data_IF_423757798218
#
_entry.id   IF_423757798218
#
_cell.length_a   1.000
_cell.length_b   1.000
_cell.length_c   1.000
_cell.angle_alpha   90.00
_cell.angle_beta   90.00
_cell.angle_gamma   90.00
#
_symmetry.space_group_name_H-M   'P 1'
#
loop_
_entity.id
_entity.type
_entity.pdbx_description
1 polymer ?
#
# COMPACT_ATOMS: atom_id res chain seq x y z
N UNK A 1 48.13 58.49 -6.76
CA UNK A 1 49.32 57.92 -6.10
C UNK A 1 48.40 57.49 -4.95
N UNK A 2 48.02 55.89 -5.06
CA UNK A 2 48.89 54.88 -4.60
C UNK A 2 49.13 54.79 -3.16
N UNK A 3 48.38 54.04 -2.62
CA UNK A 3 48.65 53.48 -1.38
C UNK A 3 48.22 51.93 -1.57
N UNK A 4 49.12 51.18 -1.15
CA UNK A 4 49.21 49.92 -1.36
C UNK A 4 48.98 49.23 0.03
N UNK A 5 48.15 48.56 0.29
CA UNK A 5 48.27 48.04 1.58
C UNK A 5 47.29 46.69 0.88
N UNK A 6 47.73 45.08 1.26
CA UNK A 6 47.84 43.65 1.72
C UNK A 6 46.23 43.58 2.04
N UNK A 7 45.87 42.46 1.44
CA UNK A 7 44.31 41.97 1.78
C UNK A 7 44.95 40.48 1.80
N UNK A 8 45.19 39.89 2.96
CA UNK A 8 45.50 38.61 3.24
C UNK A 8 43.74 37.25 2.67
N UNK A 9 44.07 36.69 1.58
CA UNK A 9 43.29 35.81 1.20
C UNK A 9 42.81 34.26 2.55
N UNK A 10 42.05 34.80 3.23
CA UNK A 10 42.23 33.27 4.21
C UNK A 10 41.05 32.91 3.45
N UNK A 11 41.42 31.42 3.68
CA UNK A 11 41.32 30.32 2.44
C UNK A 11 40.26 29.11 3.36
N UNK A 12 39.08 29.76 3.86
CA UNK A 12 38.13 28.99 4.28
C UNK A 12 37.84 27.34 2.91
N UNK A 13 38.70 26.55 3.50
CA UNK A 13 37.81 25.14 2.94
C UNK A 13 36.63 25.33 3.64
N UNK A 14 34.92 25.72 3.05
CA UNK A 14 34.33 25.11 2.85
C UNK A 14 34.18 23.44 2.89
N UNK A 15 34.57 22.68 3.40
CA UNK A 15 34.10 21.23 3.56
C UNK A 15 32.61 21.19 3.17
N UNK A 16 31.84 20.68 1.82
CA UNK A 16 30.65 20.61 1.42
C UNK A 16 30.26 19.28 2.92
N UNK A 17 29.65 19.63 3.89
CA UNK A 17 29.16 18.63 4.70
C UNK A 17 27.91 17.56 3.89
N UNK A 18 29.16 16.43 3.49
CA UNK A 18 28.19 15.31 2.99
C UNK A 18 27.22 15.25 3.89
N UNK A 19 25.71 15.77 3.26
CA UNK A 19 24.66 15.27 3.63
C UNK A 19 24.42 13.92 3.55
N UNK A 20 24.68 13.31 4.53
CA UNK A 20 24.47 11.50 4.66
C UNK A 20 22.80 11.53 3.93
N UNK A 21 22.91 11.03 2.67
CA UNK A 21 22.16 9.69 1.81
C UNK A 21 21.77 8.90 3.02
N UNK A 22 20.92 9.52 3.27
CA UNK A 22 19.40 8.93 3.95
C UNK A 22 18.67 7.86 3.37
N UNK A 23 19.28 6.69 3.27
CA UNK A 23 18.38 5.61 2.51
C UNK A 23 17.34 5.66 3.27
N UNK A 24 16.03 6.41 2.12
CA UNK A 24 14.68 5.53 2.72
C UNK A 24 14.88 4.05 3.03
N UNK A 25 14.25 3.58 3.45
CA UNK A 25 13.84 1.97 3.54
C UNK A 25 12.60 1.91 3.21
N UNK A 26 12.82 1.69 1.79
CA UNK A 26 11.58 1.03 0.89
C UNK A 26 10.60 0.01 1.60
N UNK A 27 9.77 -0.30 1.84
CA UNK A 27 8.96 -1.42 2.30
C UNK A 27 8.46 -2.05 0.92
N UNK A 28 8.78 -3.89 1.05
CA UNK A 28 8.39 -4.47 0.39
C UNK A 28 9.32 -5.06 -0.60
N UNK A 29 10.55 -4.31 -0.26
CA UNK A 29 11.79 -5.13 -1.27
C UNK A 29 12.48 -6.16 -0.26
N UNK A 30 12.24 -7.51 -0.98
CA UNK A 30 13.07 -8.71 -0.33
C UNK A 30 14.75 -8.69 -0.52
N UNK A 31 15.49 -9.23 0.14
CA UNK A 31 16.99 -9.45 -0.38
C UNK A 31 17.04 -9.99 -1.76
N UNK A 32 17.78 -9.37 -2.87
CA UNK A 32 17.84 -9.72 -4.02
C UNK A 32 18.54 -10.96 -4.35
N UNK A 33 18.05 -12.31 -4.50
CA UNK A 33 17.97 -13.72 -4.76
C UNK A 33 17.52 -14.51 -5.69
N UNK A 34 18.56 -14.86 -6.67
CA UNK A 34 17.86 -15.17 -7.85
C UNK A 34 17.12 -16.60 -7.60
N UNK A 35 16.49 -16.35 -9.13
CA UNK A 35 15.31 -17.26 -9.05
C UNK A 35 15.39 -18.62 -8.44
N UNK A 36 13.90 -19.01 -8.10
CA UNK A 36 13.51 -19.93 -8.75
C UNK A 36 11.72 -20.26 -9.09
N UNK A 37 11.43 -20.33 -10.17
CA UNK A 37 9.95 -20.12 -10.40
C UNK A 37 9.32 -21.62 -10.36
N UNK A 38 8.68 -22.14 -9.51
CA UNK A 38 7.50 -23.36 -10.11
C UNK A 38 6.23 -23.14 -8.94
N UNK A 39 5.47 -24.07 -8.75
CA UNK A 39 4.02 -24.30 -8.27
C UNK A 39 3.83 -25.06 -7.56
N UNK A 40 3.48 -25.01 -6.35
CA UNK A 40 3.20 -26.06 -4.98
C UNK A 40 4.06 -25.02 -3.75
N UNK A 41 3.48 -25.50 -2.68
CA UNK A 41 4.00 -24.84 -1.27
C UNK A 41 5.88 -25.41 -1.50
N UNK A 42 6.45 -23.90 -1.23
CA UNK A 42 7.96 -24.42 -1.40
C UNK A 42 8.67 -23.72 -0.08
N UNK A 43 9.63 -24.45 0.18
CA UNK A 43 10.75 -23.51 1.31
C UNK A 43 11.23 -22.42 0.63
N UNK A 44 11.41 -21.52 1.31
CA UNK A 44 12.04 -20.30 0.78
C UNK A 44 13.20 -20.06 0.94
N UNK A 45 13.44 -18.86 0.88
CA UNK A 45 15.78 -18.43 1.47
C UNK A 45 15.48 -17.39 1.98
N UNK A 46 16.10 -18.04 2.90
CA UNK A 46 16.64 -16.71 4.51
C UNK A 46 16.40 -15.26 3.74
N UNK A 47 15.91 -14.30 3.91
CA UNK A 47 15.99 -12.99 3.63
C UNK A 47 14.68 -12.61 2.89
N UNK A 48 14.04 -13.49 2.20
CA UNK A 48 13.00 -13.76 0.69
C UNK A 48 12.10 -13.05 1.07
N UNK A 49 11.17 -13.11 2.22
CA UNK A 49 10.30 -12.59 3.27
C UNK A 49 10.81 -11.69 4.41
N UNK A 50 11.52 -10.84 4.17
CA UNK A 50 11.97 -9.87 5.73
C UNK A 50 10.74 -9.65 6.26
N UNK A 51 9.39 -9.56 6.03
CA UNK A 51 8.53 -8.89 6.63
C UNK A 51 7.83 -9.62 8.06
N UNK A 52 8.11 -11.32 7.60
CA UNK A 52 7.50 -12.30 7.95
C UNK A 52 7.65 -12.37 9.28
N UNK A 53 6.23 -11.85 10.28
CA UNK A 53 6.85 -12.22 11.95
C UNK A 53 6.35 -13.87 12.15
N UNK A 54 7.21 -13.78 13.22
CA UNK A 54 6.84 -15.40 14.23
C UNK A 54 6.33 -14.99 15.03
N UNK A 55 4.63 -15.09 15.45
CA UNK A 55 4.39 -14.64 16.79
C UNK A 55 4.35 -16.29 17.99
N UNK A 56 4.88 -16.12 18.83
CA UNK A 56 5.20 -16.69 19.84
C UNK A 56 4.16 -16.51 21.22
N UNK A 57 3.20 -17.55 22.08
CA UNK A 57 2.88 -17.66 23.38
C UNK A 57 4.03 -17.87 24.45
N UNK A 58 3.75 -17.38 25.51
CA UNK A 58 4.81 -17.99 26.77
C UNK A 58 3.38 -18.55 27.66
N UNK A 59 3.42 -19.63 27.96
CA UNK A 59 3.49 -20.53 29.49
C UNK A 59 3.75 -21.16 29.74
N UNK A 60 4.19 -19.99 31.20
CA UNK A 60 4.88 -20.30 32.04
C UNK A 60 6.67 -20.06 31.53
N UNK A 61 7.41 -21.65 31.54
CA UNK A 61 8.52 -21.06 31.03
C UNK A 61 8.48 -22.07 29.47
N UNK A 62 7.79 -22.06 28.99
CA UNK A 62 7.79 -22.76 27.49
C UNK A 62 7.60 -21.35 26.48
N UNK A 63 7.79 -21.56 25.42
CA UNK A 63 7.44 -20.54 23.86
C UNK A 63 7.02 -21.32 22.90
N UNK A 64 6.11 -21.11 22.52
CA UNK A 64 5.36 -21.68 21.27
C UNK A 64 4.65 -20.93 20.61
N UNK A 65 5.35 -21.37 19.09
CA UNK A 65 4.77 -20.33 17.84
C UNK A 65 3.45 -20.87 17.40
N UNK A 66 2.17 -19.74 17.70
CA UNK A 66 1.33 -19.41 17.13
C UNK A 66 0.57 -19.17 16.23
N UNK A 67 1.17 -18.05 15.64
CA UNK A 67 0.94 -17.40 14.44
C UNK A 67 1.89 -16.89 13.76
N UNK A 68 1.60 -16.74 12.28
CA UNK A 68 2.33 -15.26 11.25
C UNK A 68 2.12 -14.22 11.91
N UNK A 69 2.47 -13.55 11.45
CA UNK A 69 2.28 -11.64 10.95
C UNK A 69 3.42 -11.57 10.07
N UNK A 70 2.83 -9.49 9.97
CA UNK A 70 3.66 -8.95 9.14
C UNK A 70 4.40 -7.69 9.39
N UNK A 71 5.47 -7.68 9.62
CA UNK A 71 6.07 -6.19 9.89
C UNK A 71 5.49 -4.80 8.88
N UNK A 72 4.91 -4.05 9.12
CA UNK A 72 4.31 -2.85 8.16
C UNK A 72 5.12 -1.61 8.91
N UNK A 73 6.15 -1.09 9.94
CA UNK A 73 7.23 -0.79 10.45
C UNK A 73 7.81 -1.37 11.47
N UNK A 74 8.73 -0.26 11.12
CA UNK A 74 9.93 -1.06 12.45
C UNK A 74 9.12 -0.63 14.64
N UNK A 75 8.09 -0.60 14.33
CA UNK A 75 7.39 -0.63 15.44
C UNK A 75 5.90 -1.50 15.63
N UNK A 76 5.62 -1.87 14.48
CA UNK A 76 4.61 -2.38 14.04
C UNK A 76 4.34 -3.67 13.07
N UNK A 77 3.35 -4.35 13.78
CA UNK A 77 3.07 -5.92 13.01
C UNK A 77 2.29 -6.12 12.84
N UNK A 78 1.39 -6.32 11.96
CA UNK A 78 0.07 -6.56 11.30
C UNK A 78 -0.49 -8.40 11.92
N UNK A 79 -1.41 -9.10 12.36
CA UNK A 79 -1.96 -9.99 12.35
C UNK A 79 -3.54 -10.58 12.68
N UNK A 80 -3.79 -11.63 12.45
CA UNK A 80 -5.11 -11.58 13.35
C UNK A 80 -5.47 -11.59 14.23
N UNK A 81 -6.77 -11.24 14.63
CA UNK A 81 -7.51 -11.33 16.03
C UNK A 81 -6.98 -11.95 17.16
N UNK A 82 -7.81 -13.30 16.08
CA UNK A 82 -7.56 -14.65 16.93
C UNK A 82 -6.70 -14.87 17.30
N UNK A 83 -5.39 -14.93 16.76
CA UNK A 83 -3.51 -14.95 17.14
C UNK A 83 -3.33 -14.47 18.49
N UNK A 84 -4.37 -13.18 18.94
CA UNK A 84 -3.67 -12.37 20.38
C UNK A 84 -5.19 -11.70 21.03
N UNK A 85 -6.22 -13.28 20.96
CA UNK A 85 -7.24 -13.19 22.00
C UNK A 85 -7.44 -14.26 22.25
N UNK A 86 -8.55 -14.88 23.84
CA UNK A 86 -8.69 -15.63 24.24
C UNK A 86 -9.84 -15.97 23.04
N UNK A 87 -10.13 -17.44 23.29
CA UNK A 87 -11.47 -17.96 22.79
C UNK A 87 -12.96 -16.73 22.99
N UNK A 88 -13.45 -16.20 24.47
CA UNK A 88 -14.44 -15.33 23.76
C UNK A 88 -13.55 -13.84 23.90
N UNK A 89 -12.77 -13.68 23.08
CA UNK A 89 -12.23 -12.68 22.24
C UNK A 89 -11.78 -11.61 23.24
N UNK A 90 -11.28 -11.96 24.25
CA UNK A 90 -10.43 -11.15 25.36
C UNK A 90 -9.65 -10.78 25.03
N UNK A 91 -8.65 -9.40 24.42
CA UNK A 91 -6.80 -9.26 24.27
C UNK A 91 -6.27 -10.16 25.67
N UNK A 92 -5.39 -10.91 24.80
CA UNK A 92 -4.62 -11.46 25.98
C UNK A 92 -3.51 -10.37 26.15
N UNK A 93 -2.70 -10.80 27.65
CA UNK A 93 -1.88 -10.42 28.38
C UNK A 93 -0.76 -9.51 27.23
N UNK A 94 -0.02 -8.43 27.53
CA UNK A 94 1.31 -8.64 26.53
C UNK A 94 2.39 -8.97 26.54
N UNK A 95 2.74 -9.60 28.15
CA UNK A 95 3.50 -10.34 28.44
C UNK A 95 3.99 -11.65 27.99
N UNK A 96 2.64 -12.18 27.84
CA UNK A 96 2.52 -13.76 27.02
C UNK A 96 2.42 -13.31 25.77
N UNK A 97 2.63 -12.47 25.23
CA UNK A 97 3.41 -12.65 23.61
C UNK A 97 4.31 -11.61 23.14
N UNK A 98 5.08 -12.42 22.08
CA UNK A 98 6.32 -12.00 21.82
C UNK A 98 6.56 -12.67 20.26
N UNK A 99 7.44 -11.58 19.82
CA UNK A 99 7.67 -12.04 18.47
C UNK A 99 9.25 -11.96 18.07
N UNK A 100 9.52 -12.73 16.86
CA UNK A 100 10.66 -12.55 16.17
C UNK A 100 10.80 -12.55 15.12
N UNK A 101 11.35 -11.94 14.27
CA UNK A 101 11.62 -11.23 12.91
C UNK A 101 13.21 -12.08 12.37
N UNK A 102 13.23 -11.73 11.03
CA UNK A 102 14.35 -12.69 10.38
C UNK A 102 14.31 -13.58 10.88
N UNK A 103 13.14 -14.68 11.38
CA UNK A 103 13.58 -16.44 11.67
C UNK A 103 13.16 -17.06 9.93
N UNK A 104 13.95 -17.56 9.59
CA UNK A 104 13.79 -18.81 8.63
C UNK A 104 13.67 -20.42 8.73
N UNK A 105 13.85 -20.74 9.94
CA UNK A 105 14.25 -22.19 10.84
C UNK A 105 13.67 -21.57 12.09
N UNK A 106 12.73 -22.27 12.43
CA UNK A 106 12.09 -22.13 13.64
C UNK A 106 12.90 -23.28 15.13
N UNK A 107 13.55 -23.93 14.47
CA UNK A 107 14.22 -24.52 15.30
C UNK A 107 16.18 -24.44 15.34
N UNK A 108 16.67 -23.31 14.22
CA UNK A 108 17.82 -23.13 13.71
C UNK A 108 18.30 -21.71 14.09
N UNK A 109 17.64 -20.97 15.02
CA UNK A 109 17.81 -19.44 15.15
C UNK A 109 19.68 -18.80 15.02
N UNK A 110 19.11 -18.17 13.93
CA UNK A 110 20.66 -17.54 13.81
C UNK A 110 20.85 -16.00 14.71
N UNK A 111 21.31 -15.53 15.21
CA UNK A 111 21.84 -14.82 15.89
C UNK A 111 21.56 -13.41 15.26
N UNK A 112 22.69 -14.25 14.10
CA UNK A 112 22.85 -13.07 13.31
C UNK A 112 21.64 -12.16 11.99
N UNK A 113 20.59 -12.79 12.36
CA UNK A 113 19.55 -12.53 11.48
C UNK A 113 18.26 -12.15 12.34
N UNK A 114 17.93 -13.18 13.72
CA UNK A 114 16.91 -13.28 14.18
C UNK A 114 17.21 -11.99 15.64
N UNK A 115 15.95 -11.03 15.22
CA UNK A 115 15.43 -9.75 16.24
C UNK A 115 13.93 -10.31 17.26
N UNK A 116 14.43 -10.56 18.18
CA UNK A 116 12.96 -10.77 19.20
C UNK A 116 12.76 -9.81 19.80
N UNK A 117 11.30 -9.07 19.88
CA UNK A 117 10.70 -7.92 20.43
C UNK A 117 9.50 -8.10 21.63
N UNK A 118 9.41 -8.01 22.46
CA UNK A 118 8.31 -8.09 23.57
C UNK A 118 7.29 -6.85 22.85
N UNK A 119 6.43 -7.60 23.29
CA UNK A 119 5.03 -6.48 22.71
C UNK A 119 4.74 -5.73 23.97
N UNK A 120 4.52 -4.01 23.39
CA UNK A 120 3.63 -3.20 24.59
C UNK A 120 2.54 -2.76 24.33
N UNK A 121 1.71 -3.45 23.48
CA UNK A 121 0.37 -3.04 23.26
C UNK A 121 0.02 -4.01 22.02
N UNK A 122 -1.54 -4.27 21.94
CA UNK A 122 -2.53 -5.11 21.43
C UNK A 122 -3.12 -4.57 21.16
N UNK A 123 -3.86 -4.34 19.69
CA UNK A 123 -4.91 -3.77 19.01
C UNK A 123 -6.00 -4.62 18.49
N UNK A 124 -6.81 -4.86 19.01
CA UNK A 124 -7.83 -5.61 17.85
C UNK A 124 -8.77 -4.78 17.40
N UNK A 125 -9.23 -5.12 16.07
CA UNK A 125 -10.31 -3.85 15.73
C UNK A 125 -11.57 -4.08 16.77
N UNK A 126 -12.36 -3.22 16.61
CA UNK A 126 -13.44 -3.57 17.39
C UNK A 126 -14.69 -3.89 17.55
N UNK A 127 -15.08 -4.19 16.28
CA UNK A 127 -15.84 -5.14 15.45
C UNK A 127 -15.56 -6.51 15.45
N UNK A 128 -14.38 -6.88 15.72
CA UNK A 128 -13.71 -8.15 15.93
C UNK A 128 -14.53 -9.11 16.58
N UNK A 129 -15.48 -10.43 16.44
CA UNK A 129 -16.28 -11.10 16.69
C UNK A 129 -15.66 -12.74 16.78
N UNK A 130 -15.11 -12.98 17.80
CA UNK A 130 -14.60 -14.35 18.61
C UNK A 130 -15.03 -15.69 17.71
N UNK A 131 -16.17 -15.78 17.65
CA UNK A 131 -17.69 -16.78 17.28
C UNK A 131 -16.97 -16.72 15.76
N UNK A 132 -17.55 -15.79 14.80
CA UNK A 132 -17.34 -15.90 13.57
C UNK A 132 -16.34 -15.20 12.81
N UNK A 133 -15.13 -15.53 13.57
CA UNK A 133 -14.02 -14.94 12.89
C UNK A 133 -14.07 -13.37 11.87
N UNK A 134 -15.12 -12.69 12.36
CA UNK A 134 -15.48 -11.57 11.78
C UNK A 134 -14.73 -10.07 12.02
N UNK A 135 -14.26 -9.56 11.05
CA UNK A 135 -12.94 -8.17 11.08
C UNK A 135 -12.02 -8.86 11.85
N UNK A 136 -11.79 -10.12 11.77
CA UNK A 136 -10.23 -10.88 12.59
C UNK A 136 -8.89 -9.80 11.50
N UNK A 137 -8.69 -8.56 12.41
CA UNK A 137 -7.29 -7.93 12.40
C UNK A 137 -7.06 -7.81 13.63
N UNK A 138 -5.78 -7.84 14.07
CA UNK A 138 -4.89 -6.95 14.86
C UNK A 138 -3.68 -6.40 14.56
N UNK A 139 -3.24 -5.37 15.61
CA UNK A 139 -1.82 -4.54 15.51
C UNK A 139 -1.18 -5.02 16.43
N UNK A 140 0.32 -5.15 16.35
CA UNK A 140 0.83 -5.03 17.33
C UNK A 140 1.85 -4.00 17.71
N UNK A 141 2.14 -3.45 18.54
CA UNK A 141 3.31 -2.41 19.20
C UNK A 141 4.40 -3.18 19.76
N UNK A 142 5.31 -3.21 18.98
CA UNK A 142 6.78 -3.22 19.56
C UNK A 142 7.29 -2.86 20.83
N UNK A 143 8.05 -3.49 21.55
CA UNK A 143 8.31 -2.53 22.99
C UNK A 143 10.13 -2.51 22.68
N UNK A 144 10.75 -2.28 21.10
CA UNK A 144 11.76 -2.34 20.82
C UNK A 144 11.36 -1.78 19.83
N UNK A 145 12.16 -1.35 18.73
CA UNK A 145 12.57 -1.15 17.25
C UNK A 145 13.06 -2.04 16.45
N UNK A 146 12.14 -2.09 15.97
CA UNK A 146 12.99 -3.30 14.64
C UNK A 146 14.29 -2.44 13.98
N UNK A 147 15.35 -3.35 13.74
CA UNK A 147 16.60 -2.65 13.13
C UNK A 147 16.35 -3.17 11.96
N UNK A 148 16.51 -2.34 10.78
CA UNK A 148 16.01 -2.62 9.71
C UNK A 148 17.51 -3.24 8.77
N UNK A 149 17.48 -4.77 8.14
CA UNK A 149 18.57 -5.35 7.46
C UNK A 149 18.62 -6.32 6.83
N UNK A 150 18.89 -7.10 5.57
CA UNK A 150 18.88 -7.85 5.04
C UNK A 150 17.79 -9.11 5.38
N UNK A 151 17.20 -9.34 6.57
CA UNK A 151 16.12 -10.49 7.08
C UNK A 151 15.18 -9.60 7.43
N UNK A 152 15.08 -8.46 7.92
CA UNK A 152 14.25 -7.83 8.64
C UNK A 152 13.82 -6.32 8.03
N UNK A 153 12.79 -6.23 7.08
CA UNK A 153 11.67 -5.10 6.45
C UNK A 153 10.67 -5.03 6.53
N UNK A 154 9.95 -4.01 6.53
CA UNK A 154 8.46 -3.80 6.27
C UNK A 154 7.63 -4.38 4.82
N UNK A 155 6.55 -4.97 5.10
CA UNK A 155 5.88 -5.28 3.65
C UNK A 155 5.01 -3.69 3.36
N UNK A 156 4.92 -3.63 2.29
CA UNK A 156 4.31 -2.26 1.56
C UNK A 156 2.52 -2.83 2.47
N UNK A 157 1.56 -1.69 2.43
CA UNK A 157 0.28 -1.87 2.47
C UNK A 157 -0.78 -1.94 1.35
N UNK A 158 -1.08 -2.82 0.65
CA UNK A 158 -2.43 -2.65 -0.59
C UNK A 158 -3.10 -2.00 0.01
N UNK A 159 -3.52 -1.17 -1.63
CA UNK A 159 -4.64 -0.14 -0.98
C UNK A 159 -6.21 0.00 -2.21
N UNK A 160 -5.94 -1.13 -3.42
CA UNK A 160 -6.92 -1.73 -4.08
C UNK A 160 -7.99 -2.31 -3.57
N UNK A 161 -9.24 -2.03 -4.26
CA UNK A 161 -10.01 -3.18 -3.57
C UNK A 161 -10.43 -4.62 -4.29
N UNK A 162 -10.21 -4.39 -5.72
CA UNK A 162 -10.40 -5.23 -6.16
C UNK A 162 -8.96 -6.45 -6.73
N UNK A 163 -9.12 -7.22 -5.74
CA UNK A 163 -7.74 -8.42 -5.79
C UNK A 163 -8.22 -9.79 -7.04
N UNK A 164 -9.53 -9.76 -7.03
CA UNK A 164 -10.08 -11.11 -7.67
C UNK A 164 -9.46 -11.22 -9.09
N UNK A 165 -9.06 -12.63 -9.55
CA UNK A 165 -8.27 -13.15 -10.41
C UNK A 165 -6.71 -12.83 -10.33
N UNK A 166 -6.04 -12.33 -9.77
CA UNK A 166 -5.00 -12.11 -9.11
C UNK A 166 -4.22 -13.45 -8.62
N UNK A 167 -2.81 -13.30 -8.80
CA UNK A 167 -2.16 -14.38 -8.19
C UNK A 167 -1.47 -13.66 -6.67
N UNK A 168 -1.81 -13.97 -5.44
CA UNK A 168 -1.18 -13.82 -4.05
C UNK A 168 0.14 -14.88 -4.05
N UNK A 169 0.81 -14.46 -3.10
CA UNK A 169 1.90 -15.39 -2.31
C UNK A 169 1.13 -15.63 -1.11
N UNK A 170 1.02 -16.71 -0.50
CA UNK A 170 1.01 -16.90 1.22
C UNK A 170 2.07 -17.21 1.68
N UNK A 171 2.55 -16.54 3.27
CA UNK A 171 3.67 -17.36 3.93
C UNK A 171 3.24 -17.35 5.09
N UNK A 172 4.60 -18.30 5.52
CA UNK A 172 4.05 -19.11 7.03
C UNK A 172 4.92 -20.15 7.19
N UNK A 173 4.57 -20.75 8.33
CA UNK A 173 5.31 -21.47 9.18
C UNK A 173 3.94 -23.07 9.34
N UNK A 174 2.77 -22.94 8.94
CA UNK A 174 2.15 -23.66 8.84
C UNK A 174 1.60 -25.25 8.18
N UNK A 175 1.07 -26.58 8.87
CA UNK A 175 1.10 -27.89 8.72
C UNK A 175 1.40 -28.42 7.40
N UNK A 176 2.52 -28.61 7.59
CA UNK A 176 2.80 -29.75 6.05
C UNK A 176 1.70 -31.00 5.53
N UNK A 177 1.56 -31.34 4.47
CA UNK A 177 0.65 -32.93 4.20
C UNK A 177 0.32 -33.58 5.12
N UNK A 178 1.91 -33.74 5.74
CA UNK A 178 1.95 -34.66 6.98
C UNK A 178 1.26 -33.97 8.19
N UNK A 179 0.77 -32.98 8.34
CA UNK A 179 0.07 -32.26 9.71
C UNK A 179 0.86 -32.33 10.72
N UNK A 180 2.14 -31.40 10.31
CA UNK A 180 3.51 -31.14 11.08
C UNK A 180 4.34 -30.01 10.71
N UNK A 181 3.98 -28.83 11.84
CA UNK A 181 4.05 -27.33 11.18
C UNK A 181 5.17 -27.42 10.24
N UNK A 182 5.58 -26.91 9.24
CA UNK A 182 6.80 -26.23 8.89
C UNK A 182 7.82 -25.71 9.57
N UNK A 183 9.01 -26.58 9.97
CA UNK A 183 9.89 -25.80 10.44
C UNK A 183 11.06 -24.62 9.82
N UNK A 184 10.78 -24.60 8.41
CA UNK A 184 11.64 -23.77 7.37
C UNK A 184 10.50 -22.92 7.40
N UNK A 185 10.24 -21.65 6.85
CA UNK A 185 9.40 -21.17 5.96
C UNK A 185 9.00 -21.05 4.67
N UNK A 186 7.96 -21.60 4.79
CA UNK A 186 7.17 -21.63 2.95
C UNK A 186 6.46 -20.84 2.27
N UNK A 187 6.30 -20.92 1.13
CA UNK A 187 5.35 -20.34 0.36
C UNK A 187 4.45 -21.11 -0.60
N UNK A 188 3.23 -19.76 -0.99
CA UNK A 188 2.64 -20.58 -1.75
C UNK A 188 1.43 -19.52 -2.66
N UNK A 189 1.60 -20.29 -3.58
CA UNK A 189 1.25 -18.86 -4.97
C UNK A 189 -0.07 -19.42 -5.26
N UNK A 190 -0.98 -18.40 -4.62
CA UNK A 190 -2.67 -19.05 -4.72
C UNK A 190 -3.39 -17.77 -5.55
N UNK A 191 -4.76 -18.46 -6.17
CA UNK A 191 -5.04 -17.25 -6.95
C UNK A 191 -5.80 -16.75 -5.69
N UNK A 192 -6.86 -15.78 -6.02
CA UNK A 192 -8.11 -14.98 -5.25
C UNK A 192 -8.99 -15.25 -6.32
N UNK A 193 -9.99 -15.95 -5.47
CA UNK A 193 -11.22 -15.95 -6.22
C UNK A 193 -12.42 -15.62 -5.76
N UNK A 194 -13.57 -15.38 -7.03
CA UNK A 194 -14.31 -14.22 -6.65
C UNK A 194 -15.28 -15.19 -5.67
N UNK A 195 -16.51 -13.90 -5.06
CA UNK A 195 -17.66 -14.09 -3.96
C UNK A 195 -18.50 -15.75 -3.97
N UNK A 196 -19.15 -15.53 -5.47
CA UNK A 196 -19.69 -16.42 -5.97
C UNK A 196 -19.27 -18.08 -6.13
N UNK A 197 -17.60 -18.01 -6.62
CA UNK A 197 -17.17 -19.35 -6.38
C UNK A 197 -16.71 -19.93 -5.50
N UNK A 198 -16.25 -19.05 -4.13
CA UNK A 198 -15.69 -19.54 -2.76
C UNK A 198 -16.97 -19.65 -2.09
N UNK A 199 -18.31 -19.14 -2.51
CA UNK A 199 -19.35 -19.77 -1.68
C UNK A 199 -20.29 -20.99 -2.52
N UNK A 200 -20.42 -21.07 -3.88
CA UNK A 200 -20.46 -22.74 -4.48
C UNK A 200 -19.34 -23.40 -3.96
N UNK A 201 -18.26 -23.02 -3.71
CA UNK A 201 -17.62 -24.32 -3.37
C UNK A 201 -17.98 -25.24 -1.81
N UNK A 202 -18.23 -24.11 -1.26
CA UNK A 202 -19.11 -24.83 0.07
C UNK A 202 -19.34 -23.89 0.91
N UNK A 203 -20.91 -23.83 0.10
CA UNK A 203 -22.29 -23.13 1.09
C UNK A 203 -22.63 -23.26 2.48
N UNK A 204 -22.21 -24.20 3.46
CA UNK A 204 -22.15 -24.14 4.49
C UNK A 204 -21.04 -23.57 5.54
N UNK A 205 -19.86 -23.46 4.53
CA UNK A 205 -18.54 -22.92 5.78
C UNK A 205 -18.49 -21.76 5.55
N UNK A 206 -18.76 -21.53 3.88
CA UNK A 206 -18.77 -19.90 3.08
C UNK A 206 -19.88 -18.98 3.21
N UNK A 207 -21.37 -19.61 3.63
CA UNK A 207 -22.67 -18.85 3.36
C UNK A 207 -22.64 -18.22 4.77
N UNK A 208 -21.89 -18.56 5.97
CA UNK A 208 -21.64 -18.16 6.91
C UNK A 208 -20.87 -16.91 7.60
N UNK A 209 -19.80 -16.53 6.86
CA UNK A 209 -18.24 -15.71 6.91
C UNK A 209 -18.19 -14.95 5.82
N UNK A 210 -18.96 -15.27 4.56
CA UNK A 210 -18.30 -14.38 3.37
C UNK A 210 -19.03 -12.79 3.45
N UNK A 211 -17.98 -11.81 3.53
CA UNK A 211 -18.66 -10.52 3.60
C UNK A 211 -17.86 -9.95 2.71
N UNK A 212 -17.81 -8.62 2.56
CA UNK A 212 -17.14 -8.15 1.93
C UNK A 212 -15.56 -7.19 2.20
N UNK A 213 -15.58 -7.86 3.64
CA UNK A 213 -14.48 -7.27 4.05
C UNK A 213 -13.49 -8.92 4.26
N UNK A 214 -13.77 -9.32 3.33
CA UNK A 214 -13.12 -11.60 3.36
C UNK A 214 -12.51 -11.18 1.62
N UNK A 215 -11.31 -11.64 1.38
CA UNK A 215 -11.08 -12.38 0.34
C UNK A 215 -11.24 -13.91 0.72
N UNK A 216 -10.83 -14.55 -0.47
CA UNK A 216 -11.60 -16.12 -0.86
C UNK A 216 -9.70 -16.66 -1.72
N UNK A 217 -9.40 -17.30 -1.33
CA UNK A 217 -8.03 -17.56 -2.30
C UNK A 217 -7.62 -19.22 -2.24
N UNK A 218 -7.18 -19.37 -2.96
CA UNK A 218 -6.76 -21.24 -2.94
C UNK A 218 -6.67 -22.14 -4.26
N UNK A 219 -6.29 -23.31 -3.96
CA UNK A 219 -7.30 -23.82 -5.29
C UNK A 219 -7.50 -24.97 -4.74
N UNK A 220 -8.50 -25.87 -5.40
CA UNK A 220 -9.13 -27.05 -4.93
C UNK A 220 -8.15 -28.24 -5.44
N UNK A 221 -6.98 -28.23 -5.31
CA UNK A 221 -5.88 -29.13 -5.61
C UNK A 221 -4.64 -29.86 -4.33
N UNK A 222 -5.07 -29.08 -3.42
CA UNK A 222 -4.37 -29.68 -1.96
C UNK A 222 -3.50 -28.39 -1.91
N UNK A 223 -3.37 -26.92 -2.28
CA UNK A 223 -2.36 -26.22 -1.86
C UNK A 223 -2.92 -24.79 -1.19
N UNK A 224 -3.36 -25.17 0.02
CA UNK A 224 -3.71 -23.81 0.97
C UNK A 224 -3.26 -23.75 2.10
N UNK A 225 -4.07 -22.26 2.32
CA UNK A 225 -2.99 -22.09 3.95
C UNK A 225 -3.84 -22.99 4.68
N UNK A 226 -2.71 -23.06 6.23
CA UNK A 226 -3.05 -24.22 7.17
C UNK A 226 -3.12 -23.70 8.42
N UNK A 227 -3.32 -24.81 9.30
CA UNK A 227 -2.99 -24.34 11.10
C UNK A 227 -1.50 -23.61 10.97
N UNK A 228 -1.23 -22.55 11.99
CA UNK A 228 0.01 -22.08 12.05
C UNK A 228 0.28 -20.94 10.84
N UNK A 229 -0.28 -21.06 9.79
CA UNK A 229 -0.30 -19.68 8.88
C UNK A 229 -1.40 -18.52 8.90
N UNK A 230 -1.92 -19.03 10.27
CA UNK A 230 -2.85 -17.51 10.52
C UNK A 230 -2.08 -16.20 11.26
N UNK A 231 -2.74 -15.33 10.89
CA UNK A 231 -2.12 -13.91 10.64
C UNK A 231 -1.32 -13.48 10.32
N UNK A 232 -0.63 -14.77 9.30
CA UNK A 232 0.65 -14.41 7.74
C UNK A 232 -0.13 -13.52 7.10
N UNK A 233 0.53 -13.21 5.74
CA UNK A 233 0.32 -12.18 4.97
C UNK A 233 0.10 -13.08 3.31
N UNK A 234 -1.29 -12.27 2.91
CA UNK A 234 -0.93 -13.29 1.23
C UNK A 234 -0.38 -11.39 0.50
N UNK A 235 0.69 -11.95 -0.24
CA UNK A 235 1.68 -10.79 -1.03
C UNK A 235 1.12 -10.67 -2.38
N UNK A 236 1.04 -9.70 -3.07
CA UNK A 236 1.21 -9.45 -4.62
C UNK A 236 2.09 -8.33 -4.89
N UNK A 237 2.73 -8.81 -5.46
CA UNK A 237 4.14 -7.81 -6.44
C UNK A 237 2.92 -7.11 -7.47
N UNK A 238 3.85 -6.00 -7.41
CA UNK A 238 3.37 -4.86 -7.71
C UNK A 238 4.16 -3.67 -7.96
N UNK A 239 4.88 -3.13 -9.36
CA UNK A 239 5.95 -2.32 -9.63
C UNK A 239 7.04 -2.54 -8.95
N UNK A 240 7.63 -3.77 -8.76
CA UNK A 240 8.55 -4.23 -8.55
C UNK A 240 8.87 -4.42 -6.41
N UNK A 241 7.43 -3.99 -5.72
CA UNK A 241 7.10 -4.09 -4.20
C UNK A 241 6.74 -5.17 -4.11
N UNK A 242 6.13 -5.68 -3.15
CA UNK A 242 5.74 -6.61 -2.44
C UNK A 242 4.18 -5.79 -1.59
N UNK A 243 3.13 -6.01 -1.65
CA UNK A 243 2.14 -5.54 -0.99
C UNK A 243 1.31 -6.53 0.05
N UNK A 244 0.86 -6.46 1.14
CA UNK A 244 0.01 -7.42 2.01
C UNK A 244 -1.48 -6.78 1.77
N UNK A 245 -1.84 -7.90 0.71
CA UNK A 245 -3.20 -7.71 0.72
C UNK A 245 -4.51 -8.29 1.37
N UNK A 246 -4.11 -9.38 1.98
CA UNK A 246 -4.80 -10.20 3.07
C UNK A 246 -4.18 -10.72 3.82
N UNK A 247 -4.70 -11.09 4.80
CA UNK A 247 -4.40 -11.59 6.07
C UNK A 247 -5.06 -13.36 6.18
N UNK A 248 -4.25 -14.03 6.76
CA UNK A 248 -4.76 -15.37 6.48
C UNK A 248 -5.50 -15.30 8.09
N UNK A 249 -6.94 -15.75 7.83
CA UNK A 249 -8.10 -16.36 9.31
C UNK A 249 -8.48 -17.73 9.38
N UNK A 250 -9.33 -18.04 8.04
CA UNK A 250 -9.06 -19.17 8.59
C UNK A 250 -9.64 -19.86 6.98
N UNK A 251 -9.27 -21.51 7.49
CA UNK A 251 -9.11 -22.59 6.88
C UNK A 251 -10.54 -23.88 6.86
N UNK A 252 -11.82 -24.15 6.07
CA UNK A 252 -12.34 -25.02 6.60
C UNK A 252 -11.44 -26.38 6.93
N UNK A 253 -12.03 -27.04 8.44
CA UNK A 253 -11.61 -28.60 9.26
C UNK A 253 -11.74 -29.37 8.39
N UNK A 254 -11.04 -30.24 8.72
CA UNK A 254 -11.80 -31.91 8.21
C UNK A 254 -12.49 -32.28 9.11
N UNK A 255 -13.63 -32.61 8.36
CA UNK A 255 -14.67 -33.64 9.07
C UNK A 255 -14.47 -34.92 10.36
N UNK A 256 -13.27 -35.05 10.81
CA UNK A 256 -12.38 -36.12 11.35
C UNK A 256 -11.77 -35.65 12.92
N UNK A 257 -12.65 -35.09 12.97
CA UNK A 257 -12.47 -34.11 14.30
C UNK A 257 -10.86 -33.72 14.83
N UNK A 258 -10.07 -33.78 13.72
CA UNK A 258 -8.59 -33.78 13.79
C UNK A 258 -8.05 -32.26 14.53
N UNK A 259 -9.29 -31.24 13.69
CA UNK A 259 -9.06 -29.79 13.97
C UNK A 259 -7.91 -29.43 13.08
N UNK A 260 -7.63 -30.14 11.67
CA UNK A 260 -6.60 -30.18 11.17
C UNK A 260 -7.01 -29.31 9.70
N UNK A 261 -6.86 -28.28 9.32
CA UNK A 261 -7.36 -27.92 7.65
C UNK A 261 -7.25 -28.80 6.64
N UNK A 262 -8.52 -28.55 5.97
CA UNK A 262 -8.71 -29.02 4.44
C UNK A 262 -8.18 -28.82 3.62
N UNK A 263 -7.48 -29.59 3.22
CA UNK A 263 -6.47 -28.93 2.05
C UNK A 263 -7.25 -28.91 0.79
N UNK A 264 -8.05 -29.39 0.44
CA UNK A 264 -8.75 -29.49 -0.98
C UNK A 264 -9.95 -28.18 -0.62
N UNK A 265 -9.90 -27.55 -0.55
CA UNK A 265 -10.59 -26.20 -0.22
C UNK A 265 -9.91 -24.95 -0.11
N UNK A 266 -10.65 -23.43 -0.21
CA UNK A 266 -10.13 -22.42 -0.45
C UNK A 266 -10.26 -21.61 0.73
N UNK A 267 -8.93 -20.88 1.29
CA UNK A 267 -8.82 -20.00 2.85
C UNK A 267 -9.71 -18.40 2.70
N UNK A 268 -10.04 -18.32 3.50
CA UNK A 268 -10.62 -16.98 3.86
C UNK A 268 -9.44 -16.17 4.45
N UNK A 269 -9.46 -14.92 3.94
CA UNK A 269 -8.16 -13.89 4.84
C UNK A 269 -9.28 -12.63 5.07
N UNK A 270 -8.71 -11.75 5.94
CA UNK A 270 -9.55 -10.40 6.02
C UNK A 270 -8.81 -9.88 5.17
N UNK A 271 -9.16 -9.06 4.30
CA UNK A 271 -9.13 -8.15 3.21
C UNK A 271 -9.15 -6.77 3.48
N UNK A 272 -7.12 -6.32 3.28
CA UNK A 272 -6.40 -5.08 4.27
C UNK A 272 -7.21 -3.85 3.62
N UNK A 273 -7.74 -3.80 2.48
CA UNK A 273 -7.71 -2.73 1.74
C UNK A 273 -9.36 -2.23 3.04
N UNK A 274 -10.06 -2.79 3.16
CA UNK A 274 -10.95 -2.29 4.49
C UNK A 274 -10.81 -2.06 5.73
N UNK A 275 -9.42 -2.19 6.04
CA UNK A 275 -8.87 -1.98 7.36
C UNK A 275 -7.96 -0.82 7.72
N UNK A 276 -8.13 -0.15 5.87
CA UNK A 276 -6.30 1.12 5.87
C UNK A 276 -6.63 1.99 6.95
N UNK A 277 -7.74 2.03 7.04
CA UNK A 277 -8.57 3.36 7.90
C UNK A 277 -8.32 3.58 9.23
N UNK A 278 -8.42 1.79 9.98
CA UNK A 278 -8.00 1.47 11.27
C UNK A 278 -6.89 1.26 11.60
N UNK A 279 -6.08 0.82 10.93
CA UNK A 279 -4.52 0.65 10.97
C UNK A 279 -3.52 1.93 11.42
N UNK A 280 -4.30 3.02 10.16
CA UNK A 280 -3.90 4.30 10.31
C UNK A 280 -3.99 5.16 11.43
N UNK A 281 -5.37 5.03 11.85
CA UNK A 281 -5.94 5.77 13.13
C UNK A 281 -4.92 5.02 14.06
N UNK A 282 -5.24 3.57 14.51
CA UNK A 282 -4.80 3.24 15.53
C UNK A 282 -3.08 3.29 15.53
N UNK A 283 -2.02 3.42 14.54
CA UNK A 283 -0.67 3.52 14.62
C UNK A 283 -0.45 5.07 15.13
N UNK A 284 -1.43 6.06 14.54
CA UNK A 284 -1.40 7.55 14.99
C UNK A 284 -1.60 7.72 16.63
N UNK A 285 -2.63 7.76 17.06
CA UNK A 285 -3.11 7.63 18.45
C UNK A 285 -2.23 7.02 19.59
N UNK A 286 -1.16 6.06 19.07
CA UNK A 286 -0.14 5.98 19.50
C UNK A 286 0.91 6.33 19.78
N UNK A 287 1.61 7.23 19.06
CA UNK A 287 2.52 8.31 18.84
C UNK A 287 2.09 9.62 19.87
N UNK A 288 1.20 9.88 20.27
CA UNK A 288 0.49 10.93 20.89
C UNK A 288 0.54 10.15 22.50
N UNK A 289 0.99 9.33 22.89
CA UNK A 289 0.44 8.61 23.99
C UNK A 289 1.45 8.45 24.97
N UNK A 290 2.72 8.81 24.86
CA UNK A 290 3.57 8.20 25.72
C UNK A 290 4.86 8.85 25.39
N UNK A 291 5.53 9.91 26.79
CA UNK A 291 6.67 10.52 26.55
C UNK A 291 7.45 10.49 25.82
N UNK A 292 8.79 11.43 25.89
CA UNK A 292 9.72 11.66 25.30
C UNK A 292 9.63 10.54 24.55
N UNK A 293 9.45 10.13 23.24
CA UNK A 293 10.16 8.89 22.42
C UNK A 293 10.21 10.26 20.93
N UNK A 294 11.65 10.47 20.45
CA UNK A 294 11.94 11.18 19.39
C UNK A 294 10.93 11.25 18.18
N UNK A 295 9.96 12.24 17.78
CA UNK A 295 8.94 12.67 16.68
C UNK A 295 9.01 11.35 15.18
N UNK A 296 7.71 11.26 15.56
CA UNK A 296 7.39 10.10 14.59
C UNK A 296 7.17 10.65 13.68
N UNK A 297 8.24 9.91 12.83
CA UNK A 297 8.07 10.23 11.47
C UNK A 297 7.15 9.95 10.88
N UNK A 298 6.34 10.95 10.27
CA UNK A 298 5.07 10.93 10.01
C UNK A 298 4.71 9.81 9.09
N UNK A 299 3.80 9.18 9.61
CA UNK A 299 3.44 8.26 8.52
C UNK A 299 1.66 9.40 8.79
N UNK A 300 2.00 11.09 8.17
CA UNK A 300 1.46 11.34 7.54
C UNK A 300 1.06 10.79 5.95
N UNK A 301 0.42 10.74 5.33
CA UNK A 301 0.02 10.06 4.01
C UNK A 301 1.44 10.53 3.24
N UNK A 302 2.24 9.61 2.69
CA UNK A 302 3.44 10.51 2.04
C UNK A 302 2.97 11.04 0.71
N UNK A 303 2.63 12.56 0.77
CA UNK A 303 2.94 13.51 0.67
C UNK A 303 4.40 13.60 0.19
N UNK A 304 5.35 12.86 0.44
CA UNK A 304 6.56 13.20 0.38
C UNK A 304 7.08 11.76 -0.20
N UNK A 305 6.32 11.24 -0.74
CA UNK A 305 7.32 10.04 -1.84
C UNK A 305 6.68 10.59 -3.08
N UNK A 306 6.88 11.74 -3.65
CA UNK A 306 5.78 12.11 -4.46
C UNK A 306 6.99 13.63 -5.06
N UNK A 307 5.86 14.39 -6.23
CA UNK A 307 7.36 15.09 -6.65
C UNK A 307 7.45 16.39 -5.54
N UNK A 308 7.15 16.59 -4.25
CA UNK A 308 7.46 17.26 -3.57
C UNK A 308 8.72 16.92 -2.59
N UNK A 309 8.99 15.25 -2.88
CA UNK A 309 9.91 14.60 -2.03
C UNK A 309 11.58 15.29 -2.44
N UNK A 310 11.76 15.67 -3.55
CA UNK A 310 13.01 15.73 -4.12
C UNK A 310 13.35 17.08 -4.55
N UNK A 311 12.02 18.14 -3.29
CA UNK A 311 11.86 19.60 -3.51
C UNK A 311 12.45 20.17 -5.10
N UNK A 312 11.83 19.57 -6.01
CA UNK A 312 11.59 19.76 -7.47
C UNK A 312 10.12 20.42 -7.68
N UNK A 313 9.93 21.01 -9.09
CA UNK A 313 9.02 21.01 -10.01
C UNK A 313 8.66 20.41 -10.74
N UNK A 314 7.98 18.88 -10.61
CA UNK A 314 7.25 17.81 -11.56
C UNK A 314 6.08 18.47 -11.86
N UNK A 315 6.06 18.93 -13.43
CA UNK A 315 4.59 18.78 -14.28
C UNK A 315 4.10 18.12 -14.80
N UNK A 316 3.46 17.20 -14.48
CA UNK A 316 2.73 16.27 -15.39
C UNK A 316 1.58 16.66 -16.36
N UNK A 317 1.53 16.18 -17.75
CA UNK A 317 1.06 17.07 -18.85
C UNK A 317 0.21 15.57 -19.35
N UNK A 318 -1.36 16.12 -19.07
CA UNK A 318 -2.55 15.15 -19.31
C UNK A 318 -3.46 15.51 -20.33
N UNK A 319 -3.24 14.82 -21.47
CA UNK A 319 -4.32 14.89 -22.50
C UNK A 319 -5.20 14.42 -22.50
N UNK A 320 -6.62 14.89 -22.69
CA UNK A 320 -7.60 14.11 -22.57
C UNK A 320 -8.16 13.31 -24.01
N UNK A 321 -7.24 13.34 -24.98
CA UNK A 321 -7.17 12.32 -26.43
C UNK A 321 -6.26 11.41 -26.13
N UNK A 322 -5.48 11.27 -24.94
CA UNK A 322 -4.94 10.29 -24.73
C UNK A 322 -6.14 8.78 -24.28
N UNK A 323 -7.20 9.23 -23.98
CA UNK A 323 -7.95 8.19 -23.75
C UNK A 323 -8.50 7.43 -24.74
N UNK A 324 -8.22 8.49 -26.28
CA UNK A 324 -8.87 7.22 -27.76
C UNK A 324 -7.67 6.75 -28.39
N UNK A 325 -6.27 6.59 -27.42
CA UNK A 325 -5.13 5.74 -27.96
C UNK A 325 -5.15 4.18 -27.95
N UNK A 326 -4.74 3.41 -28.89
CA UNK A 326 -4.58 2.14 -28.24
C UNK A 326 -3.96 1.67 -27.40
N UNK A 327 -4.46 -0.06 -26.77
CA UNK A 327 -3.36 -0.37 -25.80
C UNK A 327 -2.91 -0.09 -24.90
N UNK A 328 -1.93 0.17 -24.09
CA UNK A 328 -1.35 0.36 -23.46
C UNK A 328 -0.76 2.30 -23.23
N UNK A 329 -1.20 2.77 -24.82
CA UNK A 329 -1.12 4.17 -24.90
C UNK A 329 -2.31 5.05 -24.30
N UNK A 330 -3.76 4.01 -24.19
CA UNK A 330 -4.68 4.26 -23.45
C UNK A 330 -4.80 5.22 -22.39
N UNK A 331 -4.74 6.33 -21.85
CA UNK A 331 -4.63 6.59 -20.72
C UNK A 331 -5.66 7.61 -20.17
N UNK A 332 -6.11 7.97 -18.92
CA UNK A 332 -7.45 9.16 -18.63
C UNK A 332 -7.03 9.06 -17.52
N UNK A 333 -8.26 10.01 -16.88
CA UNK A 333 -7.95 10.65 -15.30
C UNK A 333 -7.93 9.55 -14.47
N UNK A 334 -8.32 8.43 -14.42
CA UNK A 334 -8.73 7.43 -13.41
C UNK A 334 -7.28 6.73 -13.45
N UNK A 335 -6.62 6.50 -14.58
CA UNK A 335 -5.35 6.09 -14.20
C UNK A 335 -4.03 6.78 -13.52
N UNK A 336 -4.54 8.15 -13.41
CA UNK A 336 -3.73 9.29 -13.03
C UNK A 336 -3.45 9.44 -11.50
N UNK A 337 -1.83 9.08 -10.58
CA UNK A 337 -1.66 8.91 -9.45
C UNK A 337 -1.17 11.01 -9.52
N UNK A 338 -1.98 11.62 -8.70
CA UNK A 338 -1.96 12.86 -8.47
C UNK A 338 -0.55 13.25 -7.16
N UNK A 339 0.32 12.09 -6.96
CA UNK A 339 1.60 11.98 -5.98
C UNK A 339 2.46 12.36 -7.20
N UNK A 340 2.45 11.65 -8.22
CA UNK A 340 3.80 12.12 -9.15
C UNK A 340 4.06 13.36 -9.52
N UNK A 341 3.35 14.32 -9.25
CA UNK A 341 3.41 15.89 -9.51
C UNK A 341 2.89 16.74 -8.09
N UNK A 342 3.94 18.03 -8.85
CA UNK A 342 3.78 19.26 -8.14
C UNK A 342 2.34 19.82 -8.99
N UNK A 343 2.47 19.89 -10.34
CA UNK A 343 1.49 20.66 -11.14
C UNK A 343 1.58 19.55 -12.26
N UNK A 344 0.22 20.06 -12.30
CA UNK A 344 -0.78 19.16 -14.09
C UNK A 344 -1.29 20.37 -14.36
N UNK A 345 -0.93 19.97 -15.85
CA UNK A 345 -1.20 20.61 -16.99
C UNK A 345 -2.65 20.06 -17.66
N UNK A 346 -3.94 20.33 -17.39
CA UNK A 346 -4.71 19.61 -18.38
C UNK A 346 -4.72 20.23 -19.83
N UNK A 347 -4.71 19.13 -20.68
CA UNK A 347 -4.58 19.56 -22.17
C UNK A 347 -5.89 19.12 -22.78
N UNK A 348 -6.51 19.64 -23.99
CA UNK A 348 -6.30 21.12 -24.27
C UNK A 348 -7.46 22.00 -24.10
N UNK A 349 -7.75 22.83 -23.75
CA UNK A 349 -8.76 23.80 -23.97
C UNK A 349 -8.34 24.74 -25.24
N UNK A 350 -9.65 24.74 -26.17
CA UNK A 350 -9.68 26.10 -27.33
C UNK A 350 -9.73 27.23 -27.17
N UNK A 351 -9.69 28.03 -28.23
CA UNK A 351 -9.91 29.39 -29.06
C UNK A 351 -11.44 29.31 -29.38
N UNK A 352 -12.67 29.66 -28.88
CA UNK A 352 -13.49 30.24 -29.89
C UNK A 352 -13.47 31.36 -30.67
N UNK A 353 -13.16 31.55 -31.78
CA UNK A 353 -12.21 32.46 -32.73
C UNK A 353 -13.78 33.27 -32.45
N UNK A 354 -15.12 33.17 -32.57
CA UNK A 354 -16.29 33.80 -32.83
C UNK A 354 -16.29 34.64 -31.66
N UNK A 355 -16.47 34.30 -30.81
CA UNK A 355 -16.86 34.62 -29.05
C UNK A 355 -15.48 35.46 -28.55
N UNK A 356 -14.08 34.86 -29.15
CA UNK A 356 -12.93 35.34 -28.66
C UNK A 356 -13.22 34.52 -27.14
N UNK A 357 -13.70 33.33 -26.66
CA UNK A 357 -13.75 32.63 -25.43
C UNK A 357 -12.95 31.55 -25.15
N UNK A 358 -12.77 30.83 -24.25
CA UNK A 358 -12.38 29.37 -24.07
C UNK A 358 -13.10 28.72 -24.32
N UNK A 359 -12.91 27.43 -24.32
CA UNK A 359 -13.83 26.51 -24.78
C UNK A 359 -13.14 25.30 -24.88
N UNK A 360 -13.68 24.22 -23.99
CA UNK A 360 -13.39 22.32 -24.34
C UNK A 360 -13.07 22.02 -25.82
N UNK A 361 -12.20 21.24 -26.22
CA UNK A 361 -11.87 20.93 -27.54
C UNK A 361 -12.21 19.01 -27.19
N UNK A 362 -12.79 18.62 -25.99
CA UNK A 362 -13.56 17.56 -26.05
C UNK A 362 -14.38 17.60 -24.69
N UNK A 363 -15.46 17.82 -25.44
CA UNK A 363 -16.92 18.07 -24.34
C UNK A 363 -16.81 16.96 -23.82
N UNK A 364 -16.81 15.41 -24.33
CA UNK A 364 -17.23 14.72 -23.47
C UNK A 364 -16.38 14.00 -22.38
N UNK A 365 -15.19 14.24 -22.83
CA UNK A 365 -13.82 13.78 -21.64
C UNK A 365 -14.15 15.27 -20.49
N UNK A 366 -14.14 16.32 -21.24
CA UNK A 366 -13.59 17.52 -20.39
C UNK A 366 -14.96 18.02 -19.32
N UNK A 367 -15.83 18.18 -19.72
CA UNK A 367 -17.29 18.46 -19.14
C UNK A 367 -18.26 17.55 -18.32
N UNK A 368 -19.14 17.90 -17.85
CA UNK A 368 -20.43 17.05 -17.41
C UNK A 368 -21.39 16.90 -17.97
N UNK A 369 -21.74 17.79 -18.91
CA UNK A 369 -22.85 18.31 -20.02
C UNK A 369 -23.02 17.14 -20.75
N UNK A 370 -24.48 16.59 -21.27
CA UNK A 370 -24.78 15.57 -21.93
C UNK A 370 -24.19 14.19 -21.57
N UNK A 371 -23.71 13.71 -20.04
CA UNK A 371 -23.53 12.46 -19.44
C UNK A 371 -21.99 12.25 -19.82
N UNK A 372 -21.09 13.44 -20.23
CA UNK A 372 -19.78 13.62 -20.04
C UNK A 372 -18.87 13.44 -18.75
N UNK A 373 -18.01 13.04 -18.99
CA UNK A 373 -16.89 12.70 -17.57
C UNK A 373 -16.28 13.73 -16.94
N UNK A 374 -16.65 14.92 -16.99
CA UNK A 374 -16.16 16.21 -15.99
C UNK A 374 -14.88 15.90 -15.49
N UNK A 375 -14.42 16.02 -16.75
CA UNK A 375 -12.51 15.76 -16.53
C UNK A 375 -11.99 17.19 -15.90
N UNK A 376 -12.25 18.29 -16.13
CA UNK A 376 -12.13 19.17 -15.58
C UNK A 376 -12.46 19.18 -13.99
N UNK A 377 -13.79 19.35 -13.70
CA UNK A 377 -14.23 19.09 -12.52
C UNK A 377 -13.35 18.36 -11.30
N UNK A 378 -13.18 17.18 -12.16
CA UNK A 378 -12.48 15.71 -11.73
C UNK A 378 -11.11 15.85 -11.11
N UNK A 379 -10.88 16.43 -11.93
CA UNK A 379 -8.84 16.92 -12.08
C UNK A 379 -8.65 17.70 -10.69
N UNK A 380 -9.62 19.12 -10.61
CA UNK A 380 -9.67 19.75 -9.79
C UNK A 380 -9.68 19.44 -8.16
N UNK A 381 -10.95 18.51 -8.45
CA UNK A 381 -11.28 17.50 -6.98
C UNK A 381 -10.70 17.30 -6.21
N UNK A 382 -9.21 16.48 -6.75
CA UNK A 382 -7.94 15.89 -6.37
C UNK A 382 -7.51 16.55 -5.69
N UNK A 383 -7.58 18.15 -5.72
CA UNK A 383 -6.92 19.15 -4.44
C UNK A 383 -7.29 18.79 -3.50
N UNK A 384 -8.77 18.33 -2.93
CA UNK A 384 -9.39 18.17 -1.99
C UNK A 384 -8.22 16.88 -1.14
N UNK A 385 -8.26 15.82 -1.35
CA UNK A 385 -7.43 15.00 -1.40
C UNK A 385 -5.44 15.26 -1.02
N UNK A 386 -5.09 16.24 -2.08
CA UNK A 386 -3.56 16.29 -2.58
C UNK A 386 -3.73 18.05 -2.66
N UNK A 387 -3.85 18.94 -1.92
CA UNK A 387 -3.72 20.20 -1.53
C UNK A 387 -2.50 20.82 -2.01
N UNK A 388 -1.25 20.00 -2.33
CA UNK A 388 0.00 20.56 -2.89
C UNK A 388 -0.02 20.62 -4.54
N UNK A 389 -1.07 19.43 -4.85
CA UNK A 389 -1.10 19.67 -6.34
C UNK A 389 -1.62 21.03 -6.70
N UNK A 390 -1.15 21.81 -8.04
CA UNK A 390 -1.55 22.86 -8.53
C UNK A 390 -1.88 22.25 -9.95
N UNK A 391 -3.54 22.53 -10.42
CA UNK A 391 -4.18 22.50 -11.23
C UNK A 391 -3.89 23.58 -12.62
N UNK A 392 -3.23 23.67 -13.51
CA UNK A 392 -3.16 24.52 -14.27
C UNK A 392 -4.19 23.58 -15.82
N UNK A 393 -4.65 25.01 -16.85
CA UNK A 393 -5.01 24.25 -18.03
C UNK A 393 -4.34 24.61 -18.94
N UNK A 394 -3.84 24.44 -20.22
CA UNK A 394 -3.16 24.67 -21.29
C UNK A 394 -3.64 24.77 -22.65
N UNK A 395 -4.14 25.23 -23.37
CA UNK A 395 -4.84 26.27 -24.71
C UNK A 395 -4.03 25.56 -25.79
N UNK A 396 -4.73 25.27 -26.79
CA UNK A 396 -3.97 25.06 -28.10
C UNK A 396 -4.12 23.97 -28.42
N UNK A 397 -3.26 23.40 -29.33
CA UNK A 397 -2.56 21.91 -30.21
C UNK A 397 -2.71 22.00 -31.28
N UNK A 398 -2.39 20.88 -31.85
CA UNK A 398 -1.92 20.55 -33.42
C UNK A 398 -2.87 21.02 -34.35
N UNK A 399 -4.24 20.60 -34.12
CA UNK A 399 -5.42 21.56 -34.80
C UNK A 399 -5.72 22.47 -34.74
N UNK A 400 -5.30 23.37 -33.93
CA UNK A 400 -6.24 25.10 -33.34
C UNK A 400 -4.73 25.84 -34.17
N UNK A 401 -3.92 25.90 -34.38
CA UNK A 401 -3.01 26.38 -35.05
C UNK A 401 -2.45 27.29 -33.96
N UNK A 402 -1.70 28.74 -35.10
CA UNK A 402 -1.02 29.98 -33.98
C UNK A 402 -1.59 31.29 -34.58
N UNK A 403 -2.45 31.07 -35.53
CA UNK A 403 -3.09 32.82 -36.98
C UNK A 403 -4.29 33.29 -35.71
N UNK A 404 -5.16 32.24 -35.08
CA UNK A 404 -5.85 32.72 -34.55
C UNK A 404 -5.77 33.40 -33.30
N UNK A 405 -4.82 32.60 -32.84
CA UNK A 405 -4.17 33.43 -31.31
C UNK A 405 -3.00 34.57 -31.58
N UNK A 406 -2.94 34.68 -32.65
CA UNK A 406 -1.87 36.06 -32.92
C UNK A 406 -2.89 36.87 -33.33
N UNK A 407 -4.22 36.89 -33.94
CA UNK A 407 -5.09 38.01 -34.04
C UNK A 407 -5.97 38.37 -32.66
N UNK A 408 -6.00 37.50 -31.85
CA UNK A 408 -6.37 37.66 -30.60
C UNK A 408 -5.57 38.66 -30.27
N UNK A 409 -4.16 38.08 -29.70
CA UNK A 409 -3.25 38.57 -29.11
C UNK A 409 -2.83 39.83 -29.82
N UNK A 410 -3.43 40.23 -30.90
CA UNK A 410 -3.10 41.67 -31.15
C UNK A 410 -3.80 42.90 -30.98
N UNK A 411 -5.06 42.17 -31.10
CA UNK A 411 -6.26 43.17 -30.63
C UNK A 411 -6.74 43.73 -28.85
N UNK A 412 -6.88 44.44 -28.62
CA UNK A 412 -7.08 44.89 -27.23
C UNK A 412 -7.99 44.65 -26.45
N UNK A 413 -9.09 44.80 -27.51
CA UNK A 413 -10.47 44.53 -27.41
C UNK A 413 -11.27 42.56 -27.24
N UNK A 414 -10.61 42.06 -28.17
CA UNK A 414 -10.27 40.76 -28.03
C UNK A 414 -9.51 39.97 -27.01
N UNK A 415 -8.56 40.67 -26.13
CA UNK A 415 -7.28 40.01 -25.54
C UNK A 415 -8.50 40.21 -23.51
N UNK A 416 -9.35 41.48 -23.95
CA UNK A 416 -9.62 42.00 -23.16
C UNK A 416 -11.29 40.68 -22.59
N UNK A 417 -11.97 40.69 -24.05
CA UNK A 417 -13.07 39.22 -23.71
C UNK A 417 -13.01 38.18 -23.28
N UNK A 418 -12.04 38.22 -24.11
CA UNK A 418 -10.82 36.85 -23.46
C UNK A 418 -10.56 36.39 -22.35
N UNK A 419 -10.05 37.59 -21.59
CA UNK A 419 -9.14 37.72 -20.16
C UNK A 419 -10.89 37.47 -19.25
N UNK A 420 -11.85 38.14 -19.30
CA UNK A 420 -12.68 37.69 -18.64
C UNK A 420 -13.50 36.76 -18.82
N UNK A 421 -13.09 36.13 -20.15
CA UNK A 421 -14.37 34.90 -20.20
C UNK A 421 -13.15 33.50 -19.80
N UNK A 422 -12.20 33.72 -19.69
CA UNK A 422 -11.22 32.68 -19.19
C UNK A 422 -11.07 32.58 -17.58
N UNK A 423 -11.54 33.78 -17.08
CA UNK A 423 -11.86 34.02 -15.50
C UNK A 423 -12.67 33.64 -14.97
N UNK A 424 -13.81 33.48 -15.52
CA UNK A 424 -15.00 33.42 -15.49
C UNK A 424 -14.95 31.64 -16.04
N UNK A 425 -14.03 30.92 -16.82
CA UNK A 425 -13.80 29.34 -16.94
C UNK A 425 -13.21 28.66 -15.92
N UNK A 426 -11.84 29.54 -15.31
CA UNK A 426 -11.56 28.81 -14.27
C UNK A 426 -12.52 29.14 -12.90
N UNK A 427 -13.52 30.38 -12.78
CA UNK A 427 -13.69 30.17 -11.14
C UNK A 427 -14.70 29.02 -11.58
N UNK A 428 -15.40 28.74 -12.85
CA UNK A 428 -16.62 27.54 -12.99
C UNK A 428 -15.86 26.18 -12.24
N UNK A 429 -14.34 26.03 -12.95
CA UNK A 429 -14.05 24.65 -13.08
C UNK A 429 -13.01 24.49 -11.77
N UNK A 430 -12.50 25.28 -11.63
CA UNK A 430 -10.86 25.40 -10.52
C UNK A 430 -10.76 25.63 -9.44
#
# INVERSE_FOLDING_TARGET
>A
SMITSTLYFMCFLILPKWSQVKCDIQCGVPEPVQNPLIVRGQSTLPGQWPWHAAIYHRDGTTEEYKCGGTLISNWFVLTAGHCVTTENGNVLATEVVFIKLGVHDLKKLRKSSTQQHNIIGIFKEPRYDAETLAHDIALLRLGSKAEYDNYVRPACLYREDNLVGQFGTVIGYGLTEQNVLAMVLRKAVLPVINYLQCLESDREFFGQVLADEVLCAGYTNGTTACNGDSGGGLFFKKHGAWYLGGIVSRSRVRDDNTRFCQIDGYTIYTKLSNYYQWIRKTMRNMAEGGGTVAPFVELTEDITATAIAHGRVVVCYISSWATYRSGVGSFNLDHFDPKLCTHVVHAYAGLDVENNTIKSLDRWQDLKDNFGLGGYEKLVSMRNSYPHLKVLISMGGWNEGSVEYSNLAANPQRRRVFAENALGFIRRYG
#
